data_IF_410232725352
#
_entry.id   IF_410232725352
#
_cell.length_a   1.000
_cell.length_b   1.000
_cell.length_c   1.000
_cell.angle_alpha   90.00
_cell.angle_beta   90.00
_cell.angle_gamma   90.00
#
_symmetry.space_group_name_H-M   'P 1'
#
loop_
_entity.id
_entity.type
_entity.pdbx_description
1 polymer ?
#
# COMPACT_ATOMS: atom_id res chain seq x y z
N UNK A 1 9.76 -2.02 28.61
CA UNK A 1 8.25 -1.07 28.22
C UNK A 1 8.71 0.77 28.51
N UNK A 2 9.02 1.40 27.61
CA UNK A 2 8.68 3.13 27.73
C UNK A 2 7.62 3.68 28.60
N UNK A 3 7.70 4.29 29.91
CA UNK A 3 6.59 5.82 30.03
C UNK A 3 6.78 6.77 29.62
N UNK A 4 5.43 7.41 29.89
CA UNK A 4 5.25 9.08 29.02
C UNK A 4 6.45 9.68 30.20
N UNK A 5 7.02 10.77 29.59
CA UNK A 5 7.82 11.79 30.42
C UNK A 5 9.62 11.09 30.08
N UNK A 6 9.37 9.62 30.24
CA UNK A 6 11.08 9.00 30.34
C UNK A 6 12.00 9.20 29.35
N UNK A 7 13.21 9.77 29.45
CA UNK A 7 14.57 9.69 28.14
C UNK A 7 14.78 9.00 27.68
N UNK A 8 15.08 8.84 26.66
CA UNK A 8 16.02 7.68 26.08
C UNK A 8 17.35 8.18 25.48
N UNK A 9 17.97 8.51 26.11
CA UNK A 9 19.09 9.24 24.80
C UNK A 9 18.44 10.73 24.95
N UNK A 10 18.27 11.21 23.70
CA UNK A 10 17.86 12.56 23.50
C UNK A 10 16.23 12.35 23.69
N UNK A 11 15.76 11.36 23.26
CA UNK A 11 14.13 11.31 22.66
C UNK A 11 13.48 11.15 24.35
N UNK A 12 12.45 12.16 24.29
CA UNK A 12 11.44 12.25 25.22
C UNK A 12 10.44 11.52 24.82
N UNK A 13 9.98 10.43 25.48
CA UNK A 13 8.52 9.63 25.19
C UNK A 13 6.98 10.48 25.25
N UNK A 14 6.70 10.58 24.62
CA UNK A 14 5.60 11.48 25.01
C UNK A 14 4.27 10.67 24.82
N UNK A 15 3.87 9.45 24.14
CA UNK A 15 3.21 8.90 24.30
C UNK A 15 3.43 7.40 23.56
N UNK A 16 2.47 5.87 24.04
CA UNK A 16 2.07 5.09 22.82
C UNK A 16 1.60 5.18 21.65
N UNK A 17 1.94 4.53 20.70
CA UNK A 17 1.11 5.22 19.82
C UNK A 17 0.55 3.45 18.90
N UNK A 18 1.34 2.76 19.44
CA UNK A 18 1.22 1.34 18.58
C UNK A 18 1.75 -0.09 19.18
N UNK A 19 1.47 -0.68 19.57
CA UNK A 19 1.82 -2.15 19.93
C UNK A 19 1.70 -3.68 18.79
N UNK A 20 1.99 -4.10 18.72
CA UNK A 20 1.47 -5.09 18.22
C UNK A 20 2.89 -6.19 18.39
N UNK A 21 2.85 -7.79 17.54
CA UNK A 21 3.78 -8.89 17.79
C UNK A 21 5.25 -8.68 17.68
N UNK A 22 5.30 -7.77 16.61
CA UNK A 22 7.04 -7.30 16.32
C UNK A 22 7.60 -6.46 17.87
N UNK A 23 6.45 -5.41 18.66
CA UNK A 23 7.16 -4.58 18.88
C UNK A 23 6.36 -3.36 19.69
N UNK A 24 6.45 -2.24 20.30
CA UNK A 24 5.81 -1.58 20.83
C UNK A 24 6.23 0.06 19.88
N UNK A 25 5.33 0.35 19.81
CA UNK A 25 5.25 2.01 19.06
C UNK A 25 5.71 2.84 19.76
N UNK A 26 6.65 4.12 20.10
CA UNK A 26 6.15 5.33 21.15
C UNK A 26 6.19 6.69 19.74
N UNK A 27 5.52 7.37 20.96
CA UNK A 27 5.95 8.76 19.65
C UNK A 27 6.52 9.40 21.32
N UNK A 28 7.45 10.59 20.36
CA UNK A 28 8.44 10.49 21.29
C UNK A 28 9.12 12.21 20.49
N UNK A 29 10.04 12.93 21.33
CA UNK A 29 10.58 14.36 21.14
C UNK A 29 11.72 14.02 21.05
N UNK A 30 12.86 14.35 19.92
CA UNK A 30 14.04 14.67 20.06
C UNK A 30 14.24 16.02 20.22
N UNK A 31 14.98 15.99 21.64
CA UNK A 31 14.94 17.23 22.77
C UNK A 31 16.12 17.89 21.96
N UNK A 32 17.08 17.73 21.19
CA UNK A 32 18.15 18.73 20.21
C UNK A 32 17.72 19.10 19.60
N UNK A 33 16.59 18.83 18.52
CA UNK A 33 15.85 19.42 17.59
C UNK A 33 14.77 20.05 17.17
N UNK A 34 13.64 19.68 18.81
CA UNK A 34 12.54 19.91 18.96
C UNK A 34 11.47 19.21 17.67
N UNK A 35 12.11 17.78 17.30
CA UNK A 35 11.22 17.82 15.94
C UNK A 35 10.71 16.07 17.32
N UNK A 36 9.10 15.95 16.26
CA UNK A 36 8.71 14.64 16.43
C UNK A 36 9.14 13.41 16.24
N UNK A 37 9.26 12.49 16.78
CA UNK A 37 9.66 11.08 15.80
C UNK A 37 8.81 9.80 16.64
N UNK A 38 9.10 8.63 15.80
CA UNK A 38 7.84 7.55 16.18
C UNK A 38 9.14 6.38 16.76
N UNK A 39 9.59 5.79 17.78
CA UNK A 39 10.32 4.87 18.21
C UNK A 39 9.77 3.61 18.66
N UNK A 40 10.36 2.84 17.33
CA UNK A 40 9.88 1.08 17.19
C UNK A 40 11.21 0.37 18.12
N UNK A 41 10.39 -0.16 19.41
CA UNK A 41 11.14 -1.06 20.21
C UNK A 41 10.82 -1.88 20.26
N UNK A 42 11.47 -3.14 19.45
CA UNK A 42 11.63 -4.61 19.05
C UNK A 42 10.65 -5.38 20.74
N UNK A 43 10.31 -6.15 20.77
CA UNK A 43 10.01 -7.21 21.95
C UNK A 43 11.43 -8.10 22.37
N UNK A 44 12.07 -8.74 21.23
CA UNK A 44 12.95 -9.54 21.38
C UNK A 44 14.25 -8.40 21.38
N UNK A 45 15.18 -8.29 22.43
CA UNK A 45 16.17 -7.20 22.82
C UNK A 45 17.49 -8.47 22.49
N UNK A 46 17.47 -9.70 22.67
CA UNK A 46 18.46 -10.98 23.51
C UNK A 46 19.06 -11.41 21.47
N UNK A 47 18.83 -10.45 20.88
CA UNK A 47 19.64 -10.48 19.44
C UNK A 47 20.32 -10.29 19.48
N UNK A 48 21.38 -10.70 18.42
CA UNK A 48 22.76 -9.54 18.43
C UNK A 48 22.56 -8.65 17.66
N UNK A 49 23.35 -7.56 18.46
CA UNK A 49 23.55 -6.26 17.63
C UNK A 49 23.13 -6.31 15.95
N UNK A 50 24.85 -6.77 15.58
CA UNK A 50 24.40 -7.08 14.42
C UNK A 50 23.47 -7.44 13.61
N UNK A 51 23.29 -8.44 13.91
CA UNK A 51 21.59 -8.84 13.23
C UNK A 51 20.34 -8.07 13.19
N UNK A 52 20.46 -7.59 14.65
CA UNK A 52 19.33 -6.28 14.70
C UNK A 52 19.47 -5.02 13.57
N UNK A 53 21.04 -4.17 13.51
CA UNK A 53 20.57 -3.65 12.44
C UNK A 53 20.79 -4.25 10.99
N UNK A 54 20.83 -5.44 10.82
CA UNK A 54 20.54 -6.09 9.00
C UNK A 54 19.49 -5.41 8.01
N UNK A 55 18.45 -5.23 9.06
CA UNK A 55 17.33 -4.56 8.69
C UNK A 55 17.04 -3.68 8.76
N UNK A 56 17.08 -2.33 9.51
CA UNK A 56 17.40 -1.03 9.56
C UNK A 56 18.18 -0.57 8.17
N UNK A 57 19.51 -0.98 8.01
CA UNK A 57 19.87 -0.76 7.19
C UNK A 57 19.38 -0.90 5.41
N UNK A 58 18.85 -2.12 5.34
CA UNK A 58 18.40 -2.38 4.01
C UNK A 58 17.20 -0.93 3.98
N UNK A 59 16.40 -0.97 5.13
CA UNK A 59 15.14 -0.33 4.68
C UNK A 59 15.78 1.11 4.72
N UNK A 60 17.01 1.82 5.60
CA UNK A 60 17.28 3.06 5.42
C UNK A 60 17.55 3.72 3.81
N UNK A 61 18.14 2.71 3.01
CA UNK A 61 18.15 3.20 1.96
C UNK A 61 16.61 3.15 1.11
N UNK A 62 15.51 3.24 1.64
CA UNK A 62 14.22 3.30 0.86
C UNK A 62 13.62 4.34 1.37
N UNK A 63 13.80 5.60 0.16
CA UNK A 63 13.71 7.08 0.61
C UNK A 63 12.72 6.83 -0.66
N UNK A 64 11.22 6.88 -0.13
CA UNK A 64 10.38 7.40 -1.32
C UNK A 64 9.31 8.38 -0.45
N UNK A 65 7.96 9.23 -1.23
CA UNK A 65 6.88 9.72 0.04
C UNK A 65 6.13 8.87 0.31
N UNK A 66 5.74 8.16 0.05
CA UNK A 66 5.00 7.34 0.14
C UNK A 66 5.29 5.85 1.20
N UNK A 67 6.74 6.32 1.84
CA UNK A 67 7.30 4.86 3.05
C UNK A 67 7.74 5.89 3.66
N UNK A 68 7.54 5.35 5.04
CA UNK A 68 7.89 5.62 5.99
C UNK A 68 9.58 5.35 6.41
N UNK A 69 10.03 6.90 6.70
CA UNK A 69 11.58 6.73 6.68
C UNK A 69 12.23 6.28 8.13
N UNK A 70 13.26 5.23 7.90
CA UNK A 70 13.97 5.30 9.24
C UNK A 70 14.74 6.64 9.39
N UNK A 71 15.04 6.96 10.24
CA UNK A 71 16.09 8.37 10.75
C UNK A 71 17.14 7.41 10.95
N UNK A 72 17.33 6.99 12.02
CA UNK A 72 18.55 6.14 12.76
C UNK A 72 18.06 4.48 13.54
N UNK A 73 18.65 4.19 13.99
CA UNK A 73 18.89 2.91 14.55
C UNK A 73 19.93 3.09 15.82
N UNK A 74 19.60 3.33 17.04
CA UNK A 74 19.94 3.17 17.86
C UNK A 74 20.20 1.94 19.31
N UNK A 75 21.22 2.01 20.22
CA UNK A 75 21.04 0.95 21.50
C UNK A 75 21.49 2.12 22.45
N UNK A 76 20.33 2.36 23.59
CA UNK A 76 20.87 3.11 24.45
C UNK A 76 20.27 1.87 25.76
N UNK A 77 21.32 1.82 27.13
CA UNK A 77 21.08 1.33 28.09
C UNK A 77 20.80 -0.66 27.89
N UNK A 78 21.18 -1.08 26.79
CA UNK A 78 20.55 -2.10 26.40
C UNK A 78 19.37 -2.52 25.79
N UNK A 79 19.02 -1.25 25.75
CA UNK A 79 18.02 -1.32 24.28
C UNK A 79 18.02 -0.90 23.24
N UNK A 80 17.38 -1.86 22.44
CA UNK A 80 17.97 -1.57 20.83
C UNK A 80 16.13 -0.74 20.10
N UNK A 81 16.26 0.31 19.46
CA UNK A 81 15.16 0.87 18.95
C UNK A 81 15.77 1.33 17.59
N UNK A 82 14.72 1.73 16.88
CA UNK A 82 14.60 2.60 15.45
C UNK A 82 13.91 3.52 16.04
N UNK A 83 14.65 4.75 14.73
CA UNK A 83 14.01 6.46 15.33
C UNK A 83 13.26 6.20 13.71
N UNK A 84 12.12 6.77 13.57
CA UNK A 84 11.42 6.76 12.32
C UNK A 84 10.73 8.24 12.00
N UNK A 85 10.81 8.69 11.00
CA UNK A 85 9.87 10.10 10.82
C UNK A 85 8.35 9.33 11.69
N UNK A 86 8.18 10.73 12.27
CA UNK A 86 6.23 10.75 12.95
C UNK A 86 5.34 11.07 12.11
N UNK A 87 4.64 10.77 11.57
CA UNK A 87 3.68 10.57 10.46
C UNK A 87 2.36 11.06 11.26
N UNK A 88 1.87 12.56 10.81
CA UNK A 88 0.66 12.85 11.90
C UNK A 88 -0.45 12.22 11.41
N UNK A 89 -1.32 11.45 11.76
CA UNK A 89 -3.01 11.13 10.91
C UNK A 89 -3.22 9.38 11.34
N UNK A 90 -3.65 9.13 10.85
CA UNK A 90 -4.27 7.28 11.04
C UNK A 90 -3.99 6.26 10.44
N UNK A 91 -3.87 5.16 10.87
CA UNK A 91 -3.74 3.98 10.09
C UNK A 91 -5.06 3.71 9.36
N UNK A 92 -4.71 3.37 8.08
CA UNK A 92 -5.60 2.70 6.87
C UNK A 92 -7.06 2.14 7.56
N UNK A 93 -6.50 1.27 8.30
CA UNK A 93 -7.59 0.16 8.63
C UNK A 93 -8.53 1.11 9.78
N UNK A 94 -8.00 1.87 10.74
CA UNK A 94 -8.58 2.79 11.25
C UNK A 94 -9.66 3.78 10.56
N UNK A 95 -9.21 4.33 9.54
CA UNK A 95 -10.46 4.42 8.55
C UNK A 95 -11.57 3.93 7.90
N UNK A 96 -11.09 2.87 7.77
CA UNK A 96 -11.67 2.19 6.48
C UNK A 96 -12.90 1.30 7.89
N UNK A 97 -12.31 1.66 9.31
CA UNK A 97 -13.24 0.89 10.12
C UNK A 97 -14.41 1.86 10.77
N UNK A 98 -14.06 3.16 10.45
CA UNK A 98 -14.72 4.62 11.01
C UNK A 98 -15.57 4.95 10.06
N UNK A 99 -14.95 5.06 8.47
CA UNK A 99 -16.14 5.75 7.44
C UNK A 99 -16.62 4.19 6.04
N UNK A 100 -16.29 2.75 6.67
CA UNK A 100 -17.04 1.70 6.21
C UNK A 100 -15.98 1.79 4.57
N UNK A 101 -16.80 1.38 3.82
CA UNK A 101 -16.75 1.26 2.21
C UNK A 101 -16.03 2.64 1.66
N UNK A 102 -15.02 3.26 1.01
CA UNK A 102 -14.04 4.36 0.66
C UNK A 102 -15.00 4.63 -0.56
N UNK A 103 -14.89 6.61 -0.79
CA UNK A 103 -15.54 6.28 -2.12
C UNK A 103 -14.82 5.77 -3.01
N UNK A 104 -14.82 5.38 -4.19
CA UNK A 104 -14.21 4.90 -5.48
C UNK A 104 -12.67 5.41 -5.84
N UNK A 105 -13.23 7.02 -5.79
CA UNK A 105 -11.89 7.92 -5.93
C UNK A 105 -10.73 8.04 -4.99
N UNK A 106 -11.07 7.82 -4.03
CA UNK A 106 -10.09 8.00 -2.60
C UNK A 106 -9.36 6.44 -2.60
N UNK A 107 -10.36 5.41 -2.74
CA UNK A 107 -9.59 4.17 -2.71
C UNK A 107 -8.72 4.00 -3.55
N UNK A 108 -8.66 4.31 -4.65
CA UNK A 108 -7.89 4.25 -6.25
C UNK A 108 -6.82 5.28 -5.97
N UNK A 109 -6.95 6.61 -5.56
CA UNK A 109 -5.62 7.19 -5.29
C UNK A 109 -5.46 6.69 -4.07
N UNK A 110 -5.21 6.20 -2.98
CA UNK A 110 -4.56 5.20 -1.75
C UNK A 110 -3.97 4.13 -2.57
N UNK A 111 -4.38 3.38 -3.25
CA UNK A 111 -4.27 2.15 -4.14
C UNK A 111 -2.56 3.02 -4.79
N UNK A 112 -3.03 4.00 -5.84
CA UNK A 112 -1.82 4.17 -6.46
C UNK A 112 -0.80 4.63 -5.47
N UNK A 113 -0.93 5.49 -4.56
CA UNK A 113 0.38 5.54 -3.02
C UNK A 113 0.80 4.77 -2.96
N UNK A 114 0.23 3.61 -2.59
CA UNK A 114 1.01 2.07 -2.15
C UNK A 114 1.34 1.14 -3.08
N UNK A 115 0.69 1.36 -4.03
CA UNK A 115 1.70 0.44 -5.65
C UNK A 115 2.91 1.29 -5.74
N UNK A 116 3.06 2.65 -5.15
CA UNK A 116 4.30 3.56 -5.85
C UNK A 116 5.13 3.07 -4.76
N UNK A 117 4.67 2.60 -4.05
CA UNK A 117 5.68 2.60 -2.43
C UNK A 117 5.88 1.04 -2.59
N UNK A 118 5.12 0.39 -2.82
CA UNK A 118 5.41 -1.19 -3.19
C UNK A 118 6.97 -1.09 -4.37
N UNK A 119 6.31 -0.64 -5.39
CA UNK A 119 7.30 -0.76 -6.79
C UNK A 119 8.57 -0.27 -6.30
N UNK A 120 8.40 1.33 -5.57
CA UNK A 120 9.67 1.58 -4.91
C UNK A 120 10.76 0.06 -4.28
N UNK A 121 10.40 -0.07 -3.26
CA UNK A 121 11.03 -1.05 -2.51
C UNK A 121 11.17 -2.61 -3.15
N UNK A 122 10.44 -2.98 -4.44
CA UNK A 122 10.85 -4.22 -5.19
C UNK A 122 11.85 -3.85 -5.95
N UNK A 123 12.31 -2.64 -6.55
CA UNK A 123 12.97 -2.59 -7.13
C UNK A 123 15.04 -2.31 -6.39
N UNK A 124 14.38 -2.26 -5.61
CA UNK A 124 15.55 -2.31 -4.45
C UNK A 124 15.61 -4.04 -3.68
N UNK A 125 14.82 -4.62 -4.04
CA UNK A 125 14.91 -5.93 -3.95
C UNK A 125 14.40 -6.46 -2.43
N UNK A 126 13.22 -5.50 -1.68
CA UNK A 126 12.90 -5.21 -0.46
C UNK A 126 11.02 -5.82 -0.44
N UNK A 127 11.10 -6.76 -0.01
CA UNK A 127 9.90 -7.33 0.19
C UNK A 127 9.17 -6.52 1.54
N UNK A 128 7.67 -6.33 1.43
CA UNK A 128 7.03 -5.77 2.66
C UNK A 128 6.57 -7.72 3.55
N UNK A 129 6.12 -8.19 2.83
CA UNK A 129 5.79 -9.08 3.71
C UNK A 129 4.50 -9.31 4.29
N UNK A 130 4.19 -8.37 4.80
CA UNK A 130 2.92 -8.03 5.91
C UNK A 130 2.04 -6.64 5.63
N UNK A 131 1.98 -6.31 4.47
CA UNK A 131 0.73 -5.81 3.57
C UNK A 131 -0.24 -5.70 4.05
N UNK A 132 -0.87 -4.64 4.63
CA UNK A 132 -2.53 -4.52 5.77
C UNK A 132 -2.31 -3.22 6.03
N UNK A 133 -3.86 -3.02 6.00
CA UNK A 133 -4.22 -1.28 6.26
C UNK A 133 -3.65 -0.94 7.51
N UNK A 134 -3.25 -1.69 8.69
CA UNK A 134 -2.60 -1.45 9.97
C UNK A 134 -1.09 -0.66 9.98
N UNK A 135 -0.74 -0.87 8.54
CA UNK A 135 0.68 -0.79 8.19
C UNK A 135 0.73 0.07 7.10
N UNK A 136 -0.29 0.89 6.86
CA UNK A 136 -0.93 2.20 5.76
C UNK A 136 -1.00 3.24 6.44
N UNK A 137 0.13 4.30 7.14
CA UNK A 137 -0.49 5.60 7.43
C UNK A 137 -0.74 6.66 6.45
N UNK A 138 -2.68 6.86 6.68
CA UNK A 138 -2.99 8.31 6.08
C UNK A 138 -2.85 9.79 6.66
N UNK A 139 -2.32 10.65 6.18
CA UNK A 139 -2.48 11.62 7.05
C UNK A 139 -3.03 12.70 6.77
N UNK A 140 -3.64 13.49 7.28
CA UNK A 140 -4.52 14.91 7.47
C UNK A 140 -4.69 15.07 5.81
N UNK A 141 -3.65 15.43 4.99
CA UNK A 141 -3.89 15.68 3.64
C UNK A 141 -3.60 14.71 3.03
N UNK A 142 -3.86 13.55 3.30
CA UNK A 142 -4.36 12.25 2.16
C UNK A 142 -3.35 11.58 1.71
N UNK A 143 -1.84 11.56 2.30
CA UNK A 143 -0.71 11.38 1.90
C UNK A 143 -0.90 9.95 2.58
N UNK A 144 -0.75 9.36 1.85
CA UNK A 144 -0.71 7.45 2.40
C UNK A 144 1.16 7.53 2.66
N UNK A 145 1.92 6.60 3.02
CA UNK A 145 3.24 6.10 3.47
C UNK A 145 2.55 4.86 4.40
N UNK A 146 3.56 3.74 3.73
CA UNK A 146 3.66 2.87 4.22
C UNK A 146 4.67 2.21 5.10
N UNK A 147 4.45 1.71 5.78
CA UNK A 147 4.97 1.50 7.53
C UNK A 147 5.69 -0.04 7.47
N UNK A 148 6.52 -0.30 8.30
CA UNK A 148 7.09 -1.60 8.54
C UNK A 148 7.45 -2.73 7.82
N UNK A 149 8.56 -2.12 6.40
CA UNK A 149 8.88 -3.10 5.53
C UNK A 149 9.39 -4.20 6.37
N UNK A 150 9.15 -5.58 6.17
CA UNK A 150 10.68 -6.42 6.49
C UNK A 150 10.57 -7.08 7.66
N UNK A 151 9.91 -6.43 8.55
CA UNK A 151 9.34 -6.84 10.04
C UNK A 151 9.06 -8.18 10.42
N UNK A 152 8.39 -8.35 9.58
CA UNK A 152 8.50 -10.49 9.36
C UNK A 152 9.65 -11.04 9.11
N UNK A 153 10.52 -10.79 8.66
CA UNK A 153 12.07 -11.42 8.54
C UNK A 153 12.72 -11.70 9.41
N UNK A 154 12.89 -10.40 10.08
CA UNK A 154 13.19 -10.48 11.80
C UNK A 154 12.53 -11.74 12.48
N UNK A 155 11.48 -11.85 12.16
CA UNK A 155 10.76 -12.59 12.88
C UNK A 155 10.85 -14.46 12.84
N UNK A 156 10.97 -14.72 11.46
CA UNK A 156 11.25 -15.92 10.70
C UNK A 156 13.08 -16.12 11.41
N UNK A 157 13.74 -15.06 11.51
CA UNK A 157 15.42 -15.25 12.19
C UNK A 157 15.01 -16.42 13.41
N UNK A 158 14.13 -15.25 14.83
CA UNK A 158 13.99 -15.63 15.82
C UNK A 158 13.22 -16.49 16.45
N UNK A 159 11.99 -17.26 15.44
CA UNK A 159 11.17 -17.82 15.60
C UNK A 159 11.64 -19.54 14.44
N UNK A 160 12.85 -20.67 15.47
CA UNK A 160 13.21 -22.00 14.68
C UNK A 160 12.24 -22.19 14.65
N UNK A 161 11.59 -22.29 13.44
CA UNK A 161 10.83 -23.57 12.84
C UNK A 161 9.04 -23.33 13.24
N UNK A 162 8.24 -23.47 11.98
CA UNK A 162 6.68 -23.50 11.85
C UNK A 162 5.77 -22.27 12.11
N UNK A 163 6.50 -21.54 12.63
CA UNK A 163 5.29 -20.36 12.87
C UNK A 163 4.96 -19.58 11.49
N UNK A 164 4.13 -19.59 11.15
CA UNK A 164 3.32 -18.65 10.34
C UNK A 164 3.37 -17.33 10.55
N UNK A 165 4.30 -16.15 10.22
CA UNK A 165 4.48 -15.15 10.80
C UNK A 165 3.84 -14.17 9.26
N UNK A 166 2.32 -13.07 10.10
CA UNK A 166 2.24 -12.53 9.10
C UNK A 166 0.81 -11.95 9.63
N UNK A 167 -0.05 -11.71 9.00
CA UNK A 167 -1.51 -11.25 9.18
C UNK A 167 -2.21 -12.27 8.34
N UNK A 168 -2.71 -13.43 8.42
CA UNK A 168 -3.68 -14.61 8.34
C UNK A 168 -4.27 -14.07 7.02
N UNK A 169 -5.25 -13.27 7.29
CA UNK A 169 -6.51 -12.37 6.22
C UNK A 169 -5.83 -12.24 5.04
N UNK A 170 -4.44 -11.55 4.79
CA UNK A 170 -3.80 -10.23 3.82
C UNK A 170 -2.99 -11.19 3.36
N UNK A 171 -2.00 -12.57 3.62
CA UNK A 171 -1.49 -13.67 3.13
C UNK A 171 -1.69 -14.13 2.19
N UNK A 172 -0.44 -13.99 1.10
CA UNK A 172 -1.00 -14.65 -0.23
C UNK A 172 -0.43 -16.55 0.08
N UNK A 173 -1.28 -17.20 -0.62
CA UNK A 173 -1.07 -19.06 -0.28
C UNK A 173 -0.07 -19.14 -0.38
N UNK A 174 1.25 -18.98 -1.20
CA UNK A 174 3.04 -18.99 -0.70
C UNK A 174 3.43 -19.03 0.80
N UNK A 175 3.05 -17.49 0.72
CA UNK A 175 3.54 -17.27 1.98
C UNK A 175 3.19 -17.99 3.12
N UNK A 176 1.64 -18.93 3.50
CA UNK A 176 1.86 -20.34 4.81
C UNK A 176 2.77 -21.23 4.51
N UNK A 177 3.42 -21.39 3.46
CA UNK A 177 4.52 -22.43 2.83
C UNK A 177 6.01 -21.53 3.45
N UNK A 178 5.89 -20.76 3.82
CA UNK A 178 7.44 -20.02 4.15
C UNK A 178 7.83 -19.18 2.31
N UNK A 179 7.07 -19.14 2.05
CA UNK A 179 7.74 -18.88 0.60
C UNK A 179 6.91 -17.20 0.10
N UNK A 180 7.44 -16.54 0.66
CA UNK A 180 6.97 -14.94 0.07
C UNK A 180 7.71 -14.71 -1.25
N UNK A 181 7.27 -14.04 -2.06
CA UNK A 181 7.69 -13.43 -3.57
C UNK A 181 7.44 -11.90 -3.40
N UNK A 182 7.72 -11.30 -4.64
CA UNK A 182 7.25 -9.72 -4.94
C UNK A 182 5.71 -9.90 -5.25
N UNK A 183 5.05 -10.60 -5.79
CA UNK A 183 3.71 -11.26 -6.59
C UNK A 183 2.73 -11.52 -4.97
N UNK A 184 3.81 -12.07 -3.74
CA UNK A 184 2.81 -12.26 -2.37
C UNK A 184 2.56 -10.96 -1.50
N UNK A 185 3.22 -9.80 -2.10
CA UNK A 185 2.61 -8.45 -1.33
C UNK A 185 1.63 -7.44 -2.30
N UNK A 186 1.79 -7.93 -3.49
CA UNK A 186 0.83 -7.30 -4.37
C UNK A 186 -0.85 -7.96 -4.28
N UNK A 187 -1.21 -9.46 -3.74
CA UNK A 187 -1.93 -10.09 -3.38
C UNK A 187 -2.50 -9.16 -2.09
N UNK A 188 -1.39 -9.37 -0.88
CA UNK A 188 -1.82 -8.56 0.16
C UNK A 188 -2.55 -6.95 -0.05
N UNK A 189 -1.81 -7.15 -1.16
CA UNK A 189 -2.69 -5.33 -1.55
C UNK A 189 -3.91 -5.09 -2.16
N UNK A 190 -3.99 -6.56 -3.22
CA UNK A 190 -5.23 -6.74 -3.67
C UNK A 190 -6.19 -7.50 -2.44
N UNK A 191 -5.99 -7.28 -1.92
CA UNK A 191 -7.08 -7.91 -0.61
C UNK A 191 -6.85 -6.74 0.32
N UNK A 192 -6.15 -5.54 0.73
CA UNK A 192 -6.28 -4.52 0.99
C UNK A 192 -7.05 -3.37 0.03
N UNK A 193 -7.27 -3.63 -1.08
CA UNK A 193 -7.99 -3.14 -1.85
C UNK A 193 -9.22 -3.49 -1.73
N UNK A 194 -9.73 -4.78 -1.98
CA UNK A 194 -10.82 -5.68 -1.47
C UNK A 194 -11.48 -4.87 -0.18
N UNK A 195 -10.84 -4.70 0.78
CA UNK A 195 -11.25 -3.73 2.31
C UNK A 195 -11.56 -2.21 2.04
N UNK A 196 -10.62 -1.95 1.20
CA UNK A 196 -10.77 -0.33 1.20
C UNK A 196 -12.11 -0.52 0.33
N UNK A 197 -12.68 -1.05 -0.88
CA UNK A 197 -14.06 -0.45 -1.51
C UNK A 197 -14.67 -1.46 -0.80
N UNK A 198 -15.29 -2.54 -0.12
CA UNK A 198 -16.44 -2.83 0.25
C UNK A 198 -16.62 -2.75 2.04
N UNK A 199 -15.36 -1.99 2.52
CA UNK A 199 -15.03 -2.28 4.53
C UNK A 199 -15.05 -3.39 5.37
N UNK A 200 -15.29 -4.40 4.38
CA UNK A 200 -14.84 -5.68 5.07
C UNK A 200 -13.97 -6.91 4.57
N UNK A 201 -13.34 -7.16 4.61
CA UNK A 201 -12.62 -8.97 4.53
C UNK A 201 -13.41 -9.60 3.36
N UNK A 202 -12.92 -10.01 2.23
CA UNK A 202 -12.90 -10.57 1.06
C UNK A 202 -13.25 -12.17 1.90
N UNK A 203 -12.57 -12.91 3.03
CA UNK A 203 -13.05 -13.88 3.48
C UNK A 203 -12.73 -13.96 4.85
N UNK A 204 -13.14 -14.78 5.75
CA UNK A 204 -12.34 -15.07 7.12
C UNK A 204 -11.63 -15.39 7.32
N UNK A 205 -11.05 -15.32 8.47
CA UNK A 205 -8.97 -14.92 8.84
C UNK A 205 -8.91 -16.83 8.29
N UNK A 206 -8.23 -16.96 7.54
CA UNK A 206 -7.96 -18.63 7.18
C UNK A 206 -7.15 -19.15 8.57
N UNK A 207 -7.44 -20.33 7.83
CA UNK A 207 -6.86 -21.05 9.19
C UNK A 207 -5.96 -22.33 8.43
N UNK A 208 -5.11 -22.98 8.94
CA UNK A 208 -4.15 -24.09 8.21
C UNK A 208 -5.46 -24.72 7.15
N UNK A 209 -6.46 -25.57 8.12
CA UNK A 209 -7.58 -26.21 7.38
C UNK A 209 -7.74 -25.51 5.92
N UNK A 210 -7.74 -24.63 5.69
CA UNK A 210 -8.56 -23.51 4.43
C UNK A 210 -7.30 -23.30 3.64
N UNK A 211 -6.11 -23.84 4.06
CA UNK A 211 -5.29 -23.52 2.94
C UNK A 211 -5.50 -23.99 1.66
N UNK A 212 -5.65 -25.18 1.37
CA UNK A 212 -6.22 -25.83 0.08
C UNK A 212 -7.05 -25.11 -0.86
N UNK A 213 -8.36 -24.65 -0.21
CA UNK A 213 -9.34 -24.07 -0.68
C UNK A 213 -8.74 -22.47 -1.12
N UNK A 214 -7.74 -21.85 -0.30
CA UNK A 214 -7.18 -20.78 -0.83
C UNK A 214 -6.23 -20.93 -2.15
N UNK A 215 -5.96 -21.57 -2.37
CA UNK A 215 -4.93 -22.17 -3.52
C UNK A 215 -5.79 -22.39 -4.66
N UNK A 216 -6.91 -22.97 -4.38
CA UNK A 216 -7.87 -23.48 -5.47
C UNK A 216 -8.46 -22.20 -5.98
N UNK A 217 -8.67 -21.05 -5.07
CA UNK A 217 -9.70 -19.76 -5.33
C UNK A 217 -10.61 -20.03 -5.40
N UNK A 218 -11.02 -21.05 -4.24
CA UNK A 218 -12.65 -20.89 -3.77
C UNK A 218 -12.99 -20.16 -2.80
N UNK A 219 -12.15 -19.72 -2.07
CA UNK A 219 -12.00 -18.33 -1.22
C UNK A 219 -11.89 -16.95 -1.27
N UNK A 220 -11.58 -17.29 -2.86
CA UNK A 220 -11.75 -15.62 -3.98
C UNK A 220 -13.25 -14.82 -4.18
N UNK A 221 -13.33 -13.43 -3.61
CA UNK A 221 -14.98 -13.48 -4.02
C UNK A 221 -14.75 -12.31 -5.01
N UNK A 222 -15.16 -11.46 -5.84
CA UNK A 222 -15.25 -10.23 -6.29
C UNK A 222 -15.90 -9.13 -5.44
N UNK A 223 -15.14 -8.13 -5.44
CA UNK A 223 -15.44 -7.02 -4.98
C UNK A 223 -17.38 -6.29 -5.15
N UNK A 224 -17.59 -6.93 -6.36
CA UNK A 224 -18.91 -6.57 -7.09
C UNK A 224 -20.35 -7.31 -6.30
N UNK A 225 -20.06 -8.52 -5.97
CA UNK A 225 -20.86 -9.47 -5.07
C UNK A 225 -20.96 -9.17 -3.84
N UNK A 226 -20.23 -7.89 -3.11
CA UNK A 226 -20.61 -7.30 -1.92
C UNK A 226 -21.32 -5.92 -2.16
N UNK A 227 -20.57 -5.27 -3.30
CA UNK A 227 -20.70 -3.97 -3.53
C UNK A 227 -21.11 -3.41 -4.98
N UNK A 228 -22.27 -3.88 -5.52
CA UNK A 228 -22.21 -3.69 -7.23
C UNK A 228 -21.96 -2.26 -7.79
N UNK A 229 -22.27 -1.55 -7.17
CA UNK A 229 -22.06 0.29 -7.47
C UNK A 229 -20.24 0.08 -8.03
N UNK A 230 -19.63 -0.65 -7.61
CA UNK A 230 -18.06 -0.43 -8.18
C UNK A 230 -17.85 -1.20 -9.51
N UNK A 231 -16.78 -0.63 -10.62
CA UNK A 231 -17.20 -0.85 -11.86
C UNK A 231 -16.00 -1.94 -11.86
N UNK A 232 -16.36 -2.86 -13.06
CA UNK A 232 -16.40 -4.05 -13.57
C UNK A 232 -14.48 -4.25 -13.57
N UNK A 233 -13.94 -3.15 -14.50
CA UNK A 233 -12.91 -3.17 -14.61
C UNK A 233 -12.17 -3.18 -13.45
N UNK A 234 -12.49 -2.28 -12.65
CA UNK A 234 -11.97 -2.20 -10.65
C UNK A 234 -12.19 -3.23 -9.96
N UNK A 235 -12.69 -4.10 -10.24
CA UNK A 235 -13.18 -5.29 -9.66
C UNK A 235 -12.27 -6.22 -10.35
N UNK A 236 -12.04 -6.80 -11.26
CA UNK A 236 -11.61 -7.23 -12.04
C UNK A 236 -9.94 -7.14 -11.79
N UNK A 237 -9.41 -6.13 -11.33
CA UNK A 237 -8.26 -5.46 -11.18
C UNK A 237 -7.73 -6.51 -9.59
N UNK A 238 -8.59 -6.33 -8.81
CA UNK A 238 -8.74 -6.60 -7.32
C UNK A 238 -8.87 -7.82 -7.52
N UNK A 239 -9.76 -8.56 -8.25
CA UNK A 239 -9.39 -10.44 -8.49
C UNK A 239 -8.75 -10.64 -8.86
N UNK A 240 -7.29 -9.88 -10.20
CA UNK A 240 -6.33 -10.49 -10.50
C UNK A 240 -5.50 -10.13 -9.76
N UNK A 241 -5.16 -9.15 -8.61
CA UNK A 241 -4.20 -8.88 -7.95
C UNK A 241 -4.35 -10.24 -6.42
N UNK A 242 -5.66 -10.76 -6.54
CA UNK A 242 -5.91 -11.62 -5.38
C UNK A 242 -5.72 -13.06 -5.81
N UNK A 243 -5.45 -13.22 -7.86
CA UNK A 243 -5.48 -14.69 -8.10
C UNK A 243 -4.18 -15.46 -7.48
N UNK A 244 -4.93 -16.99 -6.78
CA UNK A 244 -4.16 -17.80 -6.10
C UNK A 244 -2.72 -18.39 -6.72
N UNK A 245 -2.73 -18.56 -7.90
CA UNK A 245 -1.66 -18.67 -9.14
C UNK A 245 -1.04 -17.51 -8.76
N UNK A 246 -0.06 -17.80 -8.65
CA UNK A 246 1.21 -16.38 -8.87
C UNK A 246 1.63 -16.24 -10.59
N UNK A 247 1.48 -16.64 -11.15
CA UNK A 247 1.34 -16.34 -12.46
C UNK A 247 0.36 -15.43 -13.34
N UNK A 248 -0.81 -15.95 -12.55
CA UNK A 248 -2.03 -15.36 -12.55
C UNK A 248 -2.10 -13.83 -12.50
N UNK A 249 -1.12 -13.98 -11.50
CA UNK A 249 -1.33 -12.45 -10.65
C UNK A 249 -0.46 -11.24 -11.28
N UNK A 250 -0.77 -10.33 -10.58
CA UNK A 250 0.58 -9.30 -11.24
C UNK A 250 1.87 -9.83 -10.49
N UNK A 251 2.59 -9.16 -11.91
CA UNK A 251 4.36 -8.96 -11.21
C UNK A 251 4.76 -8.01 -10.61
N UNK A 252 4.45 -6.78 -11.11
CA UNK A 252 5.08 -5.83 -10.59
C UNK A 252 3.64 -4.57 -9.91
N UNK A 253 3.90 -3.99 -9.43
CA UNK A 253 2.80 -3.03 -8.92
C UNK A 253 2.66 -2.07 -9.20
N UNK A 254 3.44 -1.54 -11.13
CA UNK A 254 3.59 -0.84 -11.94
C UNK A 254 2.29 -1.39 -12.73
N UNK A 255 1.87 -2.20 -12.79
CA UNK A 255 0.99 -3.01 -13.70
C UNK A 255 -0.35 -2.48 -13.05
N UNK A 256 -0.74 -3.00 -11.84
CA UNK A 256 -1.66 -2.48 -11.23
C UNK A 256 -1.80 -0.71 -11.19
N UNK A 257 -0.94 -0.07 -11.67
CA UNK A 257 -1.14 1.50 -11.79
C UNK A 257 -1.69 1.81 -13.17
N UNK A 258 -0.69 1.07 -14.20
CA UNK A 258 -1.74 0.93 -15.71
C UNK A 258 -2.58 0.54 -15.63
N UNK A 259 -3.17 -0.42 -15.36
CA UNK A 259 -4.58 -1.19 -15.41
C UNK A 259 -5.18 -0.01 -14.40
N UNK A 260 -4.78 0.46 -13.73
CA UNK A 260 -5.98 1.76 -12.32
C UNK A 260 -6.08 2.91 -14.13
N UNK A 261 -4.77 3.27 -13.84
CA UNK A 261 -5.27 4.50 -14.96
C UNK A 261 -6.04 4.37 -16.70
N UNK A 262 -5.75 3.14 -17.14
CA UNK A 262 -6.61 2.44 -18.15
C UNK A 262 -8.00 2.90 -18.16
N UNK A 263 -8.46 2.13 -16.47
CA UNK A 263 -9.81 2.55 -16.32
C UNK A 263 -10.53 3.85 -16.03
N UNK A 264 -9.30 4.48 -15.78
CA UNK A 264 -10.07 6.37 -16.10
C UNK A 264 -9.80 6.90 -17.03
N UNK A 265 -9.14 6.40 -18.06
CA UNK A 265 -9.02 6.87 -19.24
C UNK A 265 -10.15 6.65 -20.59
N UNK A 266 -10.49 5.56 -19.81
CA UNK A 266 -11.49 4.41 -20.89
C UNK A 266 -13.30 5.82 -20.76
N UNK A 267 -12.88 6.47 -22.12
CA UNK A 267 -14.24 7.19 -22.61
C UNK A 267 -15.36 6.52 -22.10
N UNK A 268 -16.26 7.08 -20.80
CA UNK A 268 -17.61 5.96 -20.69
C UNK A 268 -18.39 5.93 -22.09
N UNK A 269 -18.51 4.86 -22.37
CA UNK A 269 -19.39 4.65 -23.64
C UNK A 269 -20.71 4.85 -22.83
N UNK A 270 -21.27 6.02 -23.55
CA UNK A 270 -22.82 6.36 -23.07
C UNK A 270 -23.54 4.81 -23.91
N UNK A 271 -24.22 4.49 -23.00
CA UNK A 271 -25.18 3.38 -23.94
C UNK A 271 -26.39 4.73 -24.69
N UNK A 272 -26.18 4.39 -25.85
CA UNK A 272 -26.82 5.26 -26.92
C UNK A 272 -28.16 4.47 -26.96
N UNK A 273 -29.19 5.17 -26.57
CA UNK A 273 -30.77 3.99 -26.64
C UNK A 273 -30.56 4.04 -28.17
N UNK A 274 -31.06 3.13 -28.69
CA UNK A 274 -31.26 2.85 -29.86
C UNK A 274 -32.72 3.64 -30.03
N UNK A 275 -32.66 4.63 -30.77
CA UNK A 275 -33.80 4.90 -31.47
C UNK A 275 -33.85 5.13 -32.72
N UNK A 276 -34.90 3.82 -33.03
CA UNK A 276 -35.48 3.49 -34.80
C UNK A 276 -35.72 4.84 -35.39
N UNK A 277 -35.54 5.62 -36.22
CA UNK A 277 -36.16 7.09 -37.15
C UNK A 277 -34.87 7.23 -37.97
N UNK A 278 -35.41 6.47 -39.28
CA UNK A 278 -35.18 7.10 -40.41
C UNK A 278 -33.94 7.93 -40.91
N UNK A 279 -33.74 7.70 -42.45
CA UNK A 279 -33.35 8.09 -43.68
C UNK A 279 -32.54 9.63 -43.78
N UNK A 280 -31.35 9.55 -44.53
CA UNK A 280 -30.82 10.27 -46.07
C UNK A 280 -30.03 11.24 -44.74
N UNK A 281 -28.99 11.72 -45.62
CA UNK A 281 -28.55 12.40 -45.88
C UNK A 281 -26.75 12.17 -46.19
N UNK A 282 -26.14 12.59 -47.57
CA UNK A 282 -24.94 12.83 -47.52
C UNK A 282 -23.87 13.24 -47.04
N UNK A 283 -22.66 12.65 -47.07
CA UNK A 283 -21.26 13.13 -46.71
C UNK A 283 -20.32 13.72 -47.28
N UNK A 284 -20.33 15.01 -46.51
CA UNK A 284 -19.08 15.89 -46.95
C UNK A 284 -18.99 16.55 -45.78
N UNK A 285 -17.81 16.62 -46.06
CA UNK A 285 -16.75 18.07 -44.89
C UNK A 285 -16.51 17.55 -43.26
N UNK A 286 -15.72 16.68 -42.43
CA UNK A 286 -15.53 16.50 -41.58
C UNK A 286 -14.12 16.00 -41.23
N UNK A 287 -13.31 15.84 -41.97
CA UNK A 287 -11.85 15.49 -41.87
C UNK A 287 -11.04 16.44 -40.84
N UNK A 288 -11.46 17.25 -41.53
CA UNK A 288 -10.47 19.13 -40.26
C UNK A 288 -11.17 19.02 -39.26
N UNK A 289 -12.28 18.93 -38.99
CA UNK A 289 -13.06 19.29 -37.29
C UNK A 289 -12.41 18.29 -36.66
N UNK A 290 -12.13 16.72 -37.36
CA UNK A 290 -11.97 15.61 -36.58
C UNK A 290 -10.30 15.97 -35.64
N UNK A 291 -9.75 16.19 -36.97
CA UNK A 291 -8.05 16.49 -37.02
C UNK A 291 -7.78 17.75 -35.27
N UNK A 292 -8.87 18.63 -35.84
CA UNK A 292 -8.72 19.37 -34.04
C UNK A 292 -9.54 18.97 -33.18
N UNK A 293 -10.57 18.59 -33.11
CA UNK A 293 -11.22 17.34 -31.90
C UNK A 293 -9.52 16.47 -31.40
N UNK A 294 -8.68 16.69 -31.49
CA UNK A 294 -7.51 15.48 -31.42
C UNK A 294 -6.47 16.61 -30.68
N UNK A 295 -6.71 17.56 -30.63
CA UNK A 295 -5.53 18.59 -29.49
C UNK A 295 -6.03 19.10 -28.71
N UNK A 296 -7.16 17.47 -27.79
CA UNK A 296 -6.96 17.87 -26.16
C UNK A 296 -5.74 17.68 -25.72
N UNK A 297 -4.96 18.71 -24.79
CA UNK A 297 -3.53 18.95 -24.17
C UNK A 297 -4.04 16.96 -23.37
N UNK A 298 -2.99 16.47 -23.80
CA UNK A 298 -2.58 14.95 -23.01
C UNK A 298 -2.38 15.37 -22.31
N UNK A 299 -3.40 14.67 -20.78
CA UNK A 299 -3.14 14.93 -19.46
C UNK A 299 -1.72 13.94 -19.12
N UNK A 300 -1.27 15.06 -18.58
CA UNK A 300 0.90 14.63 -18.03
C UNK A 300 0.03 13.76 -16.78
N UNK A 301 1.21 12.69 -16.57
CA UNK A 301 0.92 11.98 -15.24
C UNK A 301 2.59 12.38 -14.91
N UNK A 302 2.65 12.53 -13.35
CA UNK A 302 4.35 12.63 -12.84
C UNK A 302 4.91 11.42 -12.95
N UNK A 303 5.76 11.20 -13.99
CA UNK A 303 6.52 9.98 -14.07
C UNK A 303 6.93 8.91 -13.14
N UNK A 304 7.16 9.53 -11.32
CA UNK A 304 7.86 9.25 -10.29
C UNK A 304 5.76 9.11 -9.24
N UNK A 305 4.98 9.39 -9.48
CA UNK A 305 4.09 9.30 -8.63
C UNK A 305 2.49 8.97 -9.19
N UNK A 306 2.61 9.02 -10.35
CA UNK A 306 1.40 8.98 -11.31
C UNK A 306 0.43 9.78 -11.56
N UNK A 307 0.38 11.07 -10.51
CA UNK A 307 -0.57 12.14 -10.25
C UNK A 307 -0.52 12.88 -11.72
N UNK A 308 -1.86 13.45 -11.66
CA UNK A 308 -1.88 14.01 -12.89
C UNK A 308 -1.53 15.17 -12.64
N UNK A 309 -0.83 16.17 -13.67
CA UNK A 309 -0.36 17.26 -13.99
C UNK A 309 -0.53 18.40 -14.80
N UNK A 310 -0.61 19.38 -14.34
CA UNK A 310 -0.86 20.66 -15.52
C UNK A 310 -0.02 20.49 -16.57
N UNK A 311 0.00 20.68 -17.89
CA UNK A 311 0.44 20.60 -19.25
C UNK A 311 1.57 21.25 -18.76
N UNK A 312 1.59 22.36 -18.07
CA UNK A 312 2.87 23.67 -18.01
C UNK A 312 4.00 23.19 -16.66
N UNK A 313 3.65 21.88 -15.88
CA UNK A 313 3.71 21.81 -14.15
C UNK A 313 5.25 21.03 -14.71
N UNK A 314 6.65 22.25 -14.43
CA UNK A 314 8.26 21.06 -14.42
C UNK A 314 8.42 20.49 -12.80
N UNK A 315 7.51 20.66 -12.12
CA UNK A 315 7.65 19.85 -10.95
C UNK A 315 6.56 19.36 -10.28
N UNK A 316 6.37 18.02 -9.63
CA UNK A 316 4.85 17.60 -9.36
C UNK A 316 4.65 18.30 -8.12
N UNK A 317 3.63 18.90 -7.80
CA UNK A 317 3.44 19.42 -6.73
C UNK A 317 2.70 18.58 -5.17
N UNK A 318 3.24 17.14 -6.02
CA UNK A 318 2.70 15.94 -5.06
C UNK A 318 4.08 15.28 -4.40
N UNK A 319 5.08 15.08 -5.02
CA UNK A 319 5.94 14.07 -4.71
C UNK A 319 7.22 15.19 -4.76
N UNK A 320 7.08 16.49 -5.11
CA UNK A 320 8.39 17.38 -5.77
C UNK A 320 9.20 17.01 -6.75
N UNK A 321 8.93 15.65 -7.61
CA UNK A 321 9.96 15.40 -8.43
C UNK A 321 9.33 16.59 -9.79
N UNK A 322 10.53 16.60 -10.67
CA UNK A 322 11.12 17.54 -11.83
C UNK A 322 10.58 16.50 -13.00
N UNK A 323 9.99 17.18 -13.98
CA UNK A 323 8.99 16.25 -15.45
C UNK A 323 9.84 16.34 -16.40
#
# INVERSE_FOLDING_TARGET
>A
MFFRGQIIGKYKVLSTIGSGGFGTVYLAEDTWIDKKVALKVPHKQTVDFGELLREPRLLASLNHPNIVTILTAEKQENVFFIVMEFVPGETLEAVVARDGPLELSLALDYTCQICNAIDHAHKQGVLHRDLRPSNVLVSEQGLVKVADFGTSRFLEIAAHGTTVIGSPPYMAPEQFQGKAVFASDLYSLGVTMFQMLVGDLPYDTPTPSDLDRLMRGEMQISPRLRNPKIPKAISDIVVKAMAPDIHLRYQRAGEILDDILETRNSPRRSVRAVSTGDHSAEPSDDIQSRLRARETPHARFCWHCGKPLHARTDRCPFCGEKQ
#
